data_IF_017865267956
#
_entry.id   IF_017865267956
#
_cell.length_a   1.000
_cell.length_b   1.000
_cell.length_c   1.000
_cell.angle_alpha   90.00
_cell.angle_beta   90.00
_cell.angle_gamma   90.00
#
_symmetry.space_group_name_H-M   'P 1'
#
loop_
_entity.id
_entity.type
_entity.pdbx_description
1 polymer ?
#
# COMPACT_ATOMS: atom_id res chain seq x y z
N UNK A 1 3.80 23.08 -8.36
CA UNK A 1 5.17 22.20 -8.06
C UNK A 1 4.71 21.11 -7.15
N UNK A 2 4.92 20.14 -7.50
CA UNK A 2 4.50 18.53 -6.85
C UNK A 2 6.10 18.33 -6.23
N UNK A 3 5.86 17.72 -4.51
CA UNK A 3 6.86 16.94 -4.33
C UNK A 3 6.14 15.87 -3.51
N UNK A 4 7.83 15.14 -3.14
CA UNK A 4 7.18 13.87 -1.74
C UNK A 4 7.63 14.57 -0.72
N UNK A 5 7.22 14.32 0.87
CA UNK A 5 8.20 14.86 1.35
C UNK A 5 7.60 13.54 2.12
N UNK A 6 8.89 12.71 3.32
CA UNK A 6 9.14 11.57 3.66
C UNK A 6 9.98 12.12 5.02
N UNK A 7 10.30 12.92 5.46
CA UNK A 7 11.52 13.59 6.65
C UNK A 7 10.63 14.49 7.61
N UNK A 8 9.90 14.87 8.47
CA UNK A 8 9.26 15.58 9.25
C UNK A 8 9.78 16.94 9.07
N UNK A 9 9.00 17.91 8.67
CA UNK A 9 10.05 19.02 8.39
C UNK A 9 10.56 19.85 10.09
N UNK A 10 11.23 21.00 9.63
CA UNK A 10 11.72 21.62 11.08
C UNK A 10 10.57 22.61 11.51
N UNK A 11 10.53 22.86 12.38
CA UNK A 11 9.47 23.47 13.40
C UNK A 11 8.25 22.69 13.38
N UNK A 12 7.69 21.55 12.86
CA UNK A 12 6.14 21.00 13.17
C UNK A 12 5.90 21.30 14.63
N UNK A 13 4.62 21.23 14.92
CA UNK A 13 4.22 21.45 16.03
C UNK A 13 4.46 20.23 17.06
N UNK A 14 4.45 20.37 18.67
CA UNK A 14 4.87 19.63 19.53
C UNK A 14 3.71 18.47 19.39
N UNK A 15 2.55 18.21 18.86
CA UNK A 15 2.01 17.21 18.94
C UNK A 15 1.66 16.41 17.84
N UNK A 16 2.94 16.95 16.62
CA UNK A 16 3.23 16.06 15.69
C UNK A 16 4.20 14.83 16.26
N UNK A 17 3.59 13.71 15.99
CA UNK A 17 4.83 12.47 16.80
C UNK A 17 5.18 12.02 15.36
N UNK A 18 6.08 11.67 16.12
CA UNK A 18 7.68 10.59 14.72
C UNK A 18 7.68 9.04 15.11
N UNK A 19 7.91 8.42 14.37
CA UNK A 19 8.79 6.82 14.37
C UNK A 19 9.55 6.77 13.52
N UNK A 20 10.97 6.24 13.72
CA UNK A 20 12.10 6.02 13.22
C UNK A 20 11.96 4.65 12.25
N UNK A 21 11.75 4.81 11.05
CA UNK A 21 11.68 3.58 9.95
C UNK A 21 13.01 3.16 9.65
N UNK A 22 13.51 1.59 9.42
CA UNK A 22 14.68 1.72 8.41
C UNK A 22 13.85 0.89 7.30
N UNK A 23 14.60 1.45 6.09
CA UNK A 23 14.71 1.29 5.00
C UNK A 23 15.46 0.54 4.42
N UNK A 24 15.05 -0.43 3.11
CA UNK A 24 15.83 -1.26 2.28
C UNK A 24 17.29 -1.63 2.62
N UNK A 25 17.72 0.09 2.44
CA UNK A 25 18.97 0.60 2.41
C UNK A 25 20.03 0.64 3.90
N UNK A 26 19.21 0.17 4.59
CA UNK A 26 19.69 0.38 6.01
C UNK A 26 19.59 1.53 6.60
N UNK A 27 19.61 2.35 5.63
CA UNK A 27 19.52 3.97 6.13
C UNK A 27 17.95 4.24 7.62
N UNK A 28 18.12 4.68 8.50
CA UNK A 28 16.95 5.16 9.47
C UNK A 28 16.76 6.76 9.42
N UNK A 29 15.31 6.91 8.79
CA UNK A 29 14.81 8.21 9.29
C UNK A 29 13.73 8.11 10.00
N UNK A 30 13.03 9.31 10.84
CA UNK A 30 12.04 9.40 11.31
C UNK A 30 10.85 9.76 10.43
N UNK A 31 9.77 9.45 10.51
CA UNK A 31 8.62 9.85 9.58
C UNK A 31 7.30 10.31 10.57
N UNK A 32 6.28 10.94 10.04
CA UNK A 32 5.32 11.56 10.40
C UNK A 32 4.27 10.46 10.74
N UNK A 33 3.80 10.23 12.09
CA UNK A 33 2.65 9.89 12.72
C UNK A 33 1.00 10.68 12.64
N UNK A 34 0.72 10.05 12.05
CA UNK A 34 -1.21 11.37 12.43
C UNK A 34 -2.10 10.30 13.57
N UNK A 35 -1.49 10.84 14.78
CA UNK A 35 -2.21 9.85 16.07
C UNK A 35 -3.63 10.69 16.47
N UNK A 36 -3.77 12.01 15.69
CA UNK A 36 -4.98 12.75 16.08
C UNK A 36 -5.84 13.23 14.93
N UNK A 37 -6.90 13.77 14.54
CA UNK A 37 -7.38 14.43 13.21
C UNK A 37 -6.39 15.55 13.28
N UNK A 38 -6.44 16.72 14.43
CA UNK A 38 -5.42 17.72 14.36
C UNK A 38 -4.43 17.65 13.57
N UNK A 39 -3.41 16.84 13.29
CA UNK A 39 -2.31 16.15 12.93
C UNK A 39 -2.34 15.97 11.24
N UNK A 40 -4.13 16.15 10.59
CA UNK A 40 -4.66 15.27 9.61
C UNK A 40 -4.44 16.82 9.08
N UNK A 41 -5.20 17.95 9.66
CA UNK A 41 -5.58 18.95 9.26
C UNK A 41 -4.20 20.10 9.29
N UNK A 42 -3.24 19.78 10.05
CA UNK A 42 -1.96 20.43 10.17
C UNK A 42 -1.05 19.99 8.45
N UNK A 43 -1.11 18.92 8.26
CA UNK A 43 -0.84 18.17 6.65
C UNK A 43 -1.08 18.95 5.79
N UNK A 44 -2.64 18.52 6.28
CA UNK A 44 -3.22 19.61 4.88
C UNK A 44 -2.97 20.96 4.69
N UNK A 45 -3.17 21.67 6.00
CA UNK A 45 -2.41 23.23 5.89
C UNK A 45 -0.96 23.01 5.16
N UNK A 46 0.10 22.20 5.53
CA UNK A 46 1.39 22.11 4.78
C UNK A 46 1.02 21.65 3.07
N UNK A 47 0.00 21.53 2.28
CA UNK A 47 -0.58 21.50 1.65
C UNK A 47 -0.56 20.04 0.64
N UNK A 48 -0.36 19.33 2.13
CA UNK A 48 -0.88 17.98 1.55
C UNK A 48 -1.75 17.49 1.33
N UNK A 49 -1.76 16.65 -0.23
CA UNK A 49 -3.06 16.55 -1.15
C UNK A 49 -3.70 15.07 -0.69
N UNK A 50 -2.69 14.29 -0.82
CA UNK A 50 -2.29 12.69 -1.08
C UNK A 50 -1.50 12.18 0.17
N UNK A 51 -1.91 11.51 1.13
CA UNK A 51 -0.98 10.39 2.60
C UNK A 51 -1.11 9.15 1.78
N UNK A 52 0.23 8.63 1.76
CA UNK A 52 1.09 7.53 2.00
C UNK A 52 1.23 6.79 2.72
N UNK A 53 0.47 6.19 3.66
CA UNK A 53 0.79 5.68 4.98
C UNK A 53 1.31 4.17 5.13
N UNK A 54 2.25 3.55 5.91
CA UNK A 54 3.11 2.72 5.45
C UNK A 54 2.12 1.54 5.94
N UNK A 55 2.56 0.00 5.37
CA UNK A 55 1.52 -0.90 5.99
C UNK A 55 1.63 -1.27 7.08
N UNK A 56 2.60 -0.82 8.20
CA UNK A 56 3.20 -1.10 9.38
C UNK A 56 2.78 -0.09 10.25
N UNK A 57 2.22 -0.41 11.90
CA UNK A 57 2.47 0.55 12.72
C UNK A 57 3.63 0.69 13.46
N UNK A 58 3.26 1.65 14.50
CA UNK A 58 4.74 2.66 14.84
C UNK A 58 5.15 1.62 15.95
N UNK A 59 4.27 0.58 16.68
CA UNK A 59 4.90 -0.10 17.38
C UNK A 59 5.70 -1.38 16.99
N UNK A 60 5.37 -1.57 15.71
CA UNK A 60 6.36 -2.92 15.04
C UNK A 60 6.34 -2.11 13.59
N UNK A 61 7.63 -1.44 12.64
CA UNK A 61 7.50 -0.87 11.54
C UNK A 61 7.70 -1.97 10.70
N UNK A 62 8.92 -3.16 10.92
CA UNK A 62 9.04 -3.77 10.21
C UNK A 62 8.53 -5.18 9.58
N UNK A 63 7.13 -5.29 10.62
CA UNK A 63 6.32 -6.60 9.98
C UNK A 63 5.33 -5.60 10.03
N UNK A 64 4.47 -6.20 8.39
CA UNK A 64 3.30 -5.30 7.88
C UNK A 64 2.26 -5.78 9.29
N UNK A 65 1.19 -4.95 9.19
CA UNK A 65 -0.44 -5.23 8.92
C UNK A 65 -1.35 -5.74 8.26
N UNK A 66 -0.89 -5.43 7.38
CA UNK A 66 -1.67 -5.80 5.52
C UNK A 66 -0.88 -6.23 4.78
N UNK A 67 -1.55 -6.81 3.89
CA UNK A 67 -0.81 -7.10 2.67
C UNK A 67 -1.82 -6.52 1.55
N UNK A 68 -0.80 -5.80 0.67
CA UNK A 68 -1.38 -4.77 -0.01
C UNK A 68 -1.04 -5.56 -1.73
N UNK A 69 -2.35 -5.34 -2.47
CA UNK A 69 -2.37 -5.55 -4.13
C UNK A 69 -3.05 -4.63 -4.79
N UNK A 70 -2.17 -3.89 -5.89
CA UNK A 70 -1.95 -2.77 -6.70
C UNK A 70 -2.88 -3.42 -7.84
N UNK A 71 -3.99 -3.54 -8.77
CA UNK A 71 -4.52 -3.79 -9.77
C UNK A 71 -4.45 -2.31 -10.60
N UNK A 72 -3.15 -2.47 -11.66
CA UNK A 72 -2.65 -1.17 -12.55
C UNK A 72 -2.96 -1.03 -13.78
N UNK A 73 -4.21 -1.21 -14.80
CA UNK A 73 -4.46 -0.69 -16.16
C UNK A 73 -2.53 -0.42 -16.77
N UNK A 74 -2.99 -1.20 -17.69
CA UNK A 74 -1.95 -0.82 -18.58
C UNK A 74 -2.31 0.18 -19.70
N UNK A 75 -1.46 0.49 -20.39
CA UNK A 75 -2.03 1.00 -21.86
C UNK A 75 -2.70 0.57 -22.92
N UNK A 76 -4.20 0.59 -23.15
CA UNK A 76 -5.09 0.14 -23.67
C UNK A 76 -5.91 -0.83 -23.11
N UNK A 77 -5.69 -0.59 -21.65
CA UNK A 77 -6.94 -0.91 -20.30
C UNK A 77 -7.04 0.36 -19.46
N UNK A 78 -8.07 0.14 -18.94
CA UNK A 78 -8.83 1.42 -18.27
C UNK A 78 -9.57 0.67 -16.99
N UNK A 79 -9.88 1.58 -16.21
CA UNK A 79 -10.44 1.31 -14.82
C UNK A 79 -11.54 -0.39 -14.65
N UNK A 80 -12.45 -0.10 -15.98
CA UNK A 80 -13.24 -1.28 -15.80
C UNK A 80 -12.67 -2.75 -16.27
N UNK A 81 -11.41 -2.77 -16.66
CA UNK A 81 -10.72 -3.99 -16.78
C UNK A 81 -9.92 -4.43 -15.70
N UNK A 82 -9.59 -3.41 -14.88
CA UNK A 82 -9.98 -3.61 -13.11
C UNK A 82 -10.35 -3.91 -12.38
N UNK A 83 -11.38 -3.18 -12.47
CA UNK A 83 -12.88 -3.41 -11.81
C UNK A 83 -13.60 -5.32 -11.66
N UNK A 84 -13.40 -5.58 -13.27
CA UNK A 84 -13.64 -7.06 -13.61
C UNK A 84 -12.79 -8.16 -13.74
N UNK A 85 -11.56 -7.49 -12.53
CA UNK A 85 -10.44 -8.32 -12.32
C UNK A 85 -10.44 -8.17 -11.17
N UNK A 86 -10.96 -7.23 -10.45
CA UNK A 86 -10.78 -7.48 -9.06
C UNK A 86 -11.56 -8.20 -7.94
N UNK A 87 -13.00 -8.64 -8.47
CA UNK A 87 -13.42 -10.68 -7.57
C UNK A 87 -12.58 -11.40 -7.78
N UNK A 88 -12.33 -11.42 -9.22
CA UNK A 88 -11.34 -12.93 -9.03
C UNK A 88 -10.38 -12.98 -7.93
N UNK A 89 -9.39 -11.59 -8.31
CA UNK A 89 -8.16 -11.63 -7.28
C UNK A 89 -8.65 -11.57 -5.69
N UNK A 90 -9.98 -11.10 -4.94
CA UNK A 90 -10.40 -11.44 -3.59
C UNK A 90 -10.79 -13.02 -4.01
N UNK A 91 -11.05 -13.84 -4.56
CA UNK A 91 -11.10 -15.52 -4.70
C UNK A 91 -10.01 -16.02 -4.37
N UNK A 92 -8.88 -15.62 -5.25
CA UNK A 92 -7.51 -16.30 -4.92
C UNK A 92 -7.10 -15.70 -3.48
N UNK A 93 -7.07 -14.51 -2.89
CA UNK A 93 -6.77 -14.74 -1.53
C UNK A 93 -7.67 -15.17 -0.41
N UNK A 94 -9.04 -15.12 -1.05
CA UNK A 94 -9.78 -15.65 0.13
C UNK A 94 -9.67 -17.50 0.35
N UNK A 95 -9.08 -17.89 -0.83
CA UNK A 95 -8.60 -19.47 -0.81
C UNK A 95 -7.47 -19.42 -0.38
N UNK A 96 -6.51 -18.29 0.24
CA UNK A 96 -5.87 -18.56 1.14
C UNK A 96 -5.77 -18.49 2.41
N UNK A 97 -6.91 -18.30 2.64
CA UNK A 97 -7.31 -17.51 3.96
C UNK A 97 -7.63 -16.06 4.26
N UNK A 98 -7.58 -15.04 3.58
CA UNK A 98 -7.13 -13.89 3.76
C UNK A 98 -8.14 -13.06 3.12
N UNK A 99 -8.84 -12.08 3.92
CA UNK A 99 -10.15 -11.39 4.00
C UNK A 99 -9.76 -10.08 3.32
N UNK A 100 -10.15 -9.74 1.35
CA UNK A 100 -9.79 -8.68 1.02
C UNK A 100 -10.71 -7.45 0.90
N UNK A 101 -10.07 -6.42 1.48
CA UNK A 101 -10.96 -4.93 1.26
C UNK A 101 -10.10 -4.24 0.12
N UNK A 102 -11.42 -3.97 -0.66
CA UNK A 102 -11.37 -3.27 -1.76
C UNK A 102 -11.85 -1.57 -1.81
N UNK A 103 -10.50 -0.89 -2.68
CA UNK A 103 -10.49 0.39 -2.84
C UNK A 103 -10.24 0.59 -3.97
N UNK A 104 -11.03 2.08 -4.49
CA UNK A 104 -10.24 2.92 -5.87
C UNK A 104 -9.17 3.30 -5.86
N UNK A 105 -8.13 3.56 -6.61
CA UNK A 105 -6.57 4.05 -6.14
C UNK A 105 -7.06 5.81 -6.29
N UNK A 106 -8.35 5.89 -6.79
CA UNK A 106 -8.29 7.70 -6.99
C UNK A 106 -7.65 8.22 -8.41
N UNK A 107 -7.04 7.31 -9.06
CA UNK A 107 -6.82 7.16 -10.63
C UNK A 107 -7.09 6.45 -11.70
N UNK A 108 -6.35 5.33 -11.71
CA UNK A 108 -6.93 4.39 -13.12
C UNK A 108 -6.93 3.15 -12.62
N UNK A 109 -6.89 2.76 -11.09
CA UNK A 109 -6.55 0.93 -10.49
C UNK A 109 -7.58 1.07 -9.31
N UNK A 110 -7.37 -0.13 -8.96
CA UNK A 110 -8.14 -1.02 -7.49
C UNK A 110 -7.20 -1.46 -6.61
N UNK A 111 -7.42 -0.77 -5.38
CA UNK A 111 -6.37 -1.45 -4.61
C UNK A 111 -7.15 -2.78 -3.44
N UNK A 112 -6.77 -3.74 -3.54
CA UNK A 112 -7.02 -4.77 -2.63
C UNK A 112 -6.12 -4.91 -1.16
N UNK A 113 -6.96 -4.45 0.04
CA UNK A 113 -5.78 -4.70 1.06
C UNK A 113 -6.27 -5.78 2.02
N UNK A 114 -5.76 -6.47 2.30
CA UNK A 114 -6.03 -8.13 3.32
C UNK A 114 -5.28 -7.16 4.83
N UNK A 115 -6.34 -7.13 6.09
CA UNK A 115 -5.14 -7.20 7.13
C UNK A 115 -5.16 -8.43 7.19
N UNK A 116 -3.48 -8.42 8.32
CA UNK A 116 -2.71 -9.64 8.33
C UNK A 116 -2.28 -9.30 9.75
N UNK A 117 -1.77 -10.70 11.15
CA UNK A 117 -1.31 -10.33 11.52
C UNK A 117 0.35 -10.24 11.46
N UNK A 118 1.26 -9.11 12.53
CA UNK A 118 2.20 -8.69 12.24
C UNK A 118 3.52 -9.74 12.50
N UNK A 119 3.41 -10.75 11.74
CA UNK A 119 4.09 -11.85 12.59
C UNK A 119 5.29 -11.78 11.16
N UNK A 120 5.08 -11.45 9.81
CA UNK A 120 6.06 -11.19 9.23
C UNK A 120 6.80 -9.82 8.55
N UNK A 121 7.77 -10.37 8.12
CA UNK A 121 8.37 -9.18 7.58
C UNK A 121 7.74 -9.04 5.87
N UNK A 122 8.32 -7.51 5.58
CA UNK A 122 8.09 -7.21 4.28
C UNK A 122 8.21 -7.90 2.98
N UNK A 123 9.87 -8.62 3.26
CA UNK A 123 10.03 -9.40 2.25
C UNK A 123 9.14 -10.74 2.01
N UNK A 124 8.75 -11.27 3.53
CA UNK A 124 7.54 -12.69 2.95
C UNK A 124 6.33 -12.23 2.50
N UNK A 125 5.83 -10.79 2.84
CA UNK A 125 4.38 -10.15 2.75
C UNK A 125 4.29 -10.35 1.31
N UNK A 126 5.54 -9.82 0.87
CA UNK A 126 5.76 -9.38 -0.90
C UNK A 126 5.58 -10.93 -1.54
N UNK A 127 6.53 -11.94 -1.09
CA UNK A 127 6.46 -13.10 -1.43
C UNK A 127 4.72 -13.85 -2.17
N UNK A 128 4.00 -13.51 -0.40
CA UNK A 128 2.70 -13.80 -0.60
C UNK A 128 1.97 -13.24 -1.71
N UNK A 129 2.27 -11.62 -1.72
CA UNK A 129 1.31 -11.04 -2.91
C UNK A 129 1.90 -11.21 -4.24
N UNK A 130 3.40 -11.75 -4.76
CA UNK A 130 3.54 -12.27 -6.01
C UNK A 130 3.28 -13.46 -5.56
N UNK A 131 2.83 -14.68 -5.08
CA UNK A 131 2.02 -16.25 -5.29
C UNK A 131 0.68 -15.52 -5.86
N UNK A 132 -0.28 -14.65 -5.02
CA UNK A 132 -1.29 -13.79 -5.44
C UNK A 132 -1.76 -13.60 -6.68
N UNK A 133 -0.90 -12.37 -6.72
CA UNK A 133 -0.61 -12.30 -8.78
C UNK A 133 -0.43 -13.15 -9.56
N UNK A 134 0.79 -13.80 -9.19
CA UNK A 134 0.71 -15.35 -10.13
C UNK A 134 -0.64 -16.36 -10.57
N UNK A 135 -0.70 -16.38 -9.74
CA UNK A 135 -1.97 -17.13 -9.42
C UNK A 135 -3.12 -16.61 -9.82
N UNK A 136 -3.22 -15.77 -9.93
CA UNK A 136 -4.58 -14.75 -11.05
C UNK A 136 -4.10 -14.20 -12.40
N UNK A 137 -2.77 -14.12 -12.45
CA UNK A 137 -2.57 -14.25 -13.99
C UNK A 137 -2.26 -16.01 -14.53
N UNK A 138 -2.80 -16.59 -13.69
CA UNK A 138 -2.59 -18.09 -14.29
C UNK A 138 -4.02 -18.42 -14.65
N UNK A 139 -5.23 -17.70 -13.86
CA UNK A 139 -6.38 -17.87 -14.14
C UNK A 139 -6.78 -17.27 -15.14
N UNK A 140 -6.50 -15.69 -15.52
CA UNK A 140 -7.44 -14.78 -16.42
C UNK A 140 -5.50 -14.28 -17.43
N UNK A 141 -4.96 -15.18 -17.88
CA UNK A 141 -3.78 -14.78 -18.58
C UNK A 141 -3.74 -14.26 -19.72
N UNK A 142 -4.88 -13.66 -20.41
CA UNK A 142 -5.34 -13.03 -21.69
C UNK A 142 -5.87 -11.46 -20.94
N UNK A 143 -5.73 -11.29 -19.62
CA UNK A 143 -6.38 -9.89 -18.93
C UNK A 143 -5.39 -9.30 -17.51
N UNK A 144 -4.10 -10.48 -17.44
CA UNK A 144 -3.75 -9.76 -15.98
C UNK A 144 -2.37 -10.57 -16.41
N UNK A 145 -1.22 -9.57 -16.00
CA UNK A 145 0.21 -10.04 -16.04
C UNK A 145 0.74 -9.48 -15.06
N UNK A 146 1.95 -10.25 -14.44
CA UNK A 146 3.00 -9.86 -13.32
C UNK A 146 4.62 -9.59 -14.34
N UNK A 147 4.54 -9.77 -15.39
CA UNK A 147 5.81 -8.97 -16.12
C UNK A 147 6.70 -8.08 -15.32
N UNK A 148 7.78 -7.62 -15.15
CA UNK A 148 8.36 -6.60 -14.94
C UNK A 148 8.28 -5.76 -15.85
N UNK A 149 8.67 -6.13 -17.15
CA UNK A 149 9.04 -4.93 -18.66
C UNK A 149 7.88 -4.65 -18.84
N UNK A 150 7.17 -3.20 -19.25
CA UNK A 150 6.05 -3.18 -19.99
C UNK A 150 6.59 -3.35 -21.71
#
# INVERSE_FOLDING_TARGET
>A
EMFFSKNPPKGAPSFIETVTVTYNSGRRHPQIVLTEPAAVVWAAQMNTVVFHPWASRTENTDNPVELRIDLDPQPGTDFADAAAVAPALREVLAEAGLEAWIKTSGNRGIHLFCPIEPEWEFLDVRHAVIAAGRELERRMPDRVTTKWWK
#
